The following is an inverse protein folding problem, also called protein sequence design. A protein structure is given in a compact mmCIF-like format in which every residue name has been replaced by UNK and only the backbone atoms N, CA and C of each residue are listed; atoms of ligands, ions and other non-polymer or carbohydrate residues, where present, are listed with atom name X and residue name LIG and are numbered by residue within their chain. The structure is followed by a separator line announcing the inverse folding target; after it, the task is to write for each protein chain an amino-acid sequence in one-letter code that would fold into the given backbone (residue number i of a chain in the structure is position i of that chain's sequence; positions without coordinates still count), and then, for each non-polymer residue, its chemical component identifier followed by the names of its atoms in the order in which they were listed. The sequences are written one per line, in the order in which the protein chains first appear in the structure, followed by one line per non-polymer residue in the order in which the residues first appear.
data_IF_039393923514
#
_entry.id   IF_039393923514
#
_cell.length_a   1.000
_cell.length_b   1.000
_cell.length_c   1.000
_cell.angle_alpha   90.00
_cell.angle_beta   90.00
_cell.angle_gamma   90.00
#
_symmetry.space_group_name_H-M   'P 1'
#
loop_
_entity.id
_entity.type
_entity.pdbx_description
1 polymer ?
#
# COMPACT_ATOMS: atom_id res chain seq x y z
N UNK A 1 -0.03 89.13 43.86
CA UNK A 1 -1.35 88.33 42.67
C UNK A 1 -0.31 86.72 42.49
N UNK A 2 -0.93 85.74 42.89
CA UNK A 2 -0.36 84.52 43.09
C UNK A 2 -0.34 84.16 41.44
N UNK A 3 0.37 83.49 40.71
CA UNK A 3 -0.13 82.43 39.91
C UNK A 3 0.25 80.92 39.97
N UNK A 4 -0.86 80.14 40.23
CA UNK A 4 -0.30 79.16 40.13
C UNK A 4 -0.50 78.43 38.70
N UNK A 5 0.94 77.78 38.64
CA UNK A 5 0.99 76.75 37.86
C UNK A 5 0.76 75.29 37.94
N UNK A 6 -0.47 75.24 37.31
CA UNK A 6 -1.04 73.58 36.77
C UNK A 6 0.00 72.82 36.20
N UNK A 7 0.63 71.42 36.85
CA UNK A 7 1.26 70.50 35.96
C UNK A 7 0.51 69.51 35.56
N UNK A 8 0.01 70.08 34.33
CA UNK A 8 -1.01 68.66 33.46
C UNK A 8 0.14 67.16 33.52
N UNK A 9 0.09 66.79 34.22
CA UNK A 9 0.33 65.47 34.32
C UNK A 9 -0.28 64.64 32.53
N UNK A 10 0.45 64.73 31.85
CA UNK A 10 0.14 64.15 30.91
C UNK A 10 -0.08 62.08 31.01
N UNK A 11 -0.85 61.30 31.08
CA UNK A 11 -1.07 60.11 31.03
C UNK A 11 -0.43 58.92 30.28
N UNK A 12 0.81 58.92 30.67
CA UNK A 12 1.23 58.05 29.59
C UNK A 12 0.92 56.90 29.35
N UNK A 13 0.59 56.08 30.58
CA UNK A 13 -0.05 54.84 30.95
C UNK A 13 -0.86 54.39 30.08
N UNK A 14 -1.72 55.13 29.86
CA UNK A 14 -2.92 54.63 29.06
C UNK A 14 -2.51 54.29 27.45
N UNK A 15 -2.00 55.61 26.67
CA UNK A 15 -1.00 55.36 25.70
C UNK A 15 -0.47 54.41 25.03
N UNK A 16 0.53 53.82 26.49
CA UNK A 16 1.51 52.59 26.20
C UNK A 16 0.45 51.64 26.49
N UNK A 17 -0.77 51.24 27.33
CA UNK A 17 -1.25 50.07 27.36
C UNK A 17 -2.14 49.99 25.50
N UNK A 18 -2.58 51.40 25.11
CA UNK A 18 -3.14 51.10 23.92
C UNK A 18 -2.12 50.38 22.63
N UNK A 19 -1.02 51.04 23.04
CA UNK A 19 0.18 50.74 21.98
C UNK A 19 0.36 49.34 21.99
N UNK A 20 0.08 48.79 23.43
CA UNK A 20 0.44 47.35 23.86
C UNK A 20 -0.11 46.11 23.12
N UNK A 21 -1.65 47.14 23.68
CA UNK A 21 -2.87 46.50 22.84
C UNK A 21 -3.25 45.79 21.20
N UNK A 22 -2.86 46.97 20.43
CA UNK A 22 -2.78 47.50 19.17
C UNK A 22 -1.94 46.46 18.54
N UNK A 23 -0.53 46.01 18.88
CA UNK A 23 0.48 44.86 18.78
C UNK A 23 0.27 43.77 19.25
N UNK A 24 -0.38 43.74 20.49
CA UNK A 24 -1.00 42.07 20.66
C UNK A 24 -2.05 41.55 19.29
N UNK A 25 -2.83 42.54 19.04
CA UNK A 25 -3.62 42.48 18.41
C UNK A 25 -3.28 41.84 17.15
N UNK A 26 -2.44 42.93 15.86
CA UNK A 26 -1.64 42.61 15.26
C UNK A 26 -1.12 41.90 15.02
N UNK A 27 -0.19 40.98 16.31
CA UNK A 27 0.28 39.77 16.41
C UNK A 27 -0.31 38.53 16.48
N UNK A 28 -1.37 38.79 16.88
CA UNK A 28 -2.47 37.28 16.94
C UNK A 28 -3.45 37.45 15.64
N UNK A 29 -3.80 38.72 14.67
CA UNK A 29 -3.72 38.47 13.38
C UNK A 29 -3.23 37.70 12.50
N UNK A 30 -1.85 37.87 12.95
CA UNK A 30 -0.90 37.72 11.93
C UNK A 30 -0.48 35.78 12.35
N UNK A 31 -1.29 35.69 13.27
CA UNK A 31 -0.34 33.82 13.82
C UNK A 31 -2.15 33.22 13.24
N UNK A 32 -3.29 34.32 13.61
CA UNK A 32 -4.26 33.88 13.13
C UNK A 32 -4.56 33.43 11.39
N UNK A 33 -3.81 34.51 10.51
CA UNK A 33 -3.91 34.15 9.50
C UNK A 33 -2.51 32.94 8.89
N UNK A 34 -1.93 33.03 10.11
CA UNK A 34 -0.88 31.32 9.54
C UNK A 34 -1.80 30.33 9.97
N UNK A 35 -2.86 30.00 10.89
CA UNK A 35 -2.96 29.02 11.04
C UNK A 35 -4.39 28.51 10.62
N UNK A 36 -5.19 28.66 9.47
CA UNK A 36 -5.77 28.65 8.17
C UNK A 36 -5.08 28.04 6.95
N UNK A 37 -4.53 27.26 7.12
CA UNK A 37 -4.09 26.30 6.40
C UNK A 37 -5.34 25.47 6.48
N UNK A 38 -6.08 25.64 5.10
CA UNK A 38 -7.22 24.71 4.90
C UNK A 38 -6.60 23.79 4.17
N UNK A 39 -6.09 23.01 4.75
CA UNK A 39 -5.93 21.69 4.59
C UNK A 39 -6.87 20.72 4.35
N UNK A 40 -7.20 20.51 2.55
CA UNK A 40 -8.51 19.73 1.91
C UNK A 40 -7.92 18.33 2.44
N UNK A 41 -8.94 17.28 2.74
CA UNK A 41 -9.18 16.36 3.65
C UNK A 41 -8.06 14.87 3.10
N UNK A 42 -7.31 15.33 3.05
CA UNK A 42 -6.02 13.98 2.79
C UNK A 42 -6.57 12.68 2.81
N UNK A 43 -6.52 11.99 1.30
CA UNK A 43 -6.92 10.83 0.99
C UNK A 43 -5.90 9.75 2.18
N UNK A 44 -4.74 10.06 2.02
CA UNK A 44 -3.63 9.40 3.22
C UNK A 44 -3.07 9.94 3.51
N UNK A 45 -1.94 9.45 4.58
CA UNK A 45 -1.33 10.19 5.28
C UNK A 45 0.10 10.62 4.72
N UNK A 46 0.09 10.53 3.72
CA UNK A 46 1.87 10.59 2.61
C UNK A 46 1.60 12.32 2.30
N UNK A 47 2.85 12.66 2.11
CA UNK A 47 2.69 14.00 0.95
C UNK A 47 2.18 14.54 -0.14
N UNK A 48 1.90 12.86 -0.86
CA UNK A 48 1.21 13.24 -2.12
C UNK A 48 0.63 11.64 -2.12
N UNK A 49 -0.92 11.76 -2.52
CA UNK A 49 -1.37 10.41 -2.25
C UNK A 49 -2.01 9.82 -3.47
N UNK A 50 -1.90 8.64 -3.78
CA UNK A 50 -1.86 8.29 -5.05
C UNK A 50 -3.01 8.99 -6.20
N UNK A 51 -4.27 9.21 -5.23
CA UNK A 51 -5.75 9.72 -5.64
C UNK A 51 -5.75 11.45 -5.87
N UNK A 52 -4.31 12.02 -5.15
CA UNK A 52 -4.63 13.32 -5.61
C UNK A 52 -3.11 13.94 -7.15
N UNK A 53 -4.01 12.88 -7.55
CA UNK A 53 -3.35 12.80 -9.08
C UNK A 53 -4.42 13.07 -9.89
N UNK A 54 -3.96 13.62 -11.40
CA UNK A 54 -4.65 13.88 -12.63
C UNK A 54 -5.79 13.10 -12.60
N UNK A 55 -7.28 14.17 -13.24
CA UNK A 55 -8.45 13.49 -13.03
C UNK A 55 -8.52 12.33 -13.84
N UNK A 56 -7.76 12.44 -14.76
CA UNK A 56 -7.84 11.15 -16.05
C UNK A 56 -7.61 9.96 -15.13
N UNK A 57 -6.52 10.19 -14.45
CA UNK A 57 -5.80 9.09 -13.69
C UNK A 57 -7.10 8.77 -12.60
N UNK A 58 -7.65 9.48 -11.70
CA UNK A 58 -8.49 8.96 -11.02
C UNK A 58 -9.95 8.50 -11.37
N UNK A 59 -10.20 8.75 -12.81
CA UNK A 59 -11.40 8.08 -12.76
C UNK A 59 -11.19 6.45 -13.25
N UNK A 60 -9.89 6.66 -14.48
CA UNK A 60 -9.01 5.05 -14.45
C UNK A 60 -9.15 3.99 -13.04
N UNK A 61 -8.48 4.09 -12.36
CA UNK A 61 -8.31 3.77 -11.38
C UNK A 61 -10.08 3.84 -10.29
N UNK A 62 -10.89 4.63 -10.13
CA UNK A 62 -12.41 4.30 -9.86
C UNK A 62 -13.23 3.39 -10.60
N UNK A 63 -12.41 3.00 -11.91
CA UNK A 63 -13.34 1.85 -13.06
C UNK A 63 -12.44 0.42 -12.66
N UNK A 64 -11.27 0.58 -11.69
CA UNK A 64 -10.35 -0.63 -11.80
C UNK A 64 -11.51 -1.68 -10.79
N UNK A 65 -11.83 -2.76 -11.19
CA UNK A 65 -12.03 -4.18 -10.48
C UNK A 65 -11.42 -4.52 -9.22
N UNK A 66 -12.30 -4.95 -7.90
CA UNK A 66 -11.39 -5.44 -6.69
C UNK A 66 -9.84 -6.34 -7.60
N UNK A 67 -8.80 -5.60 -7.15
CA UNK A 67 -7.75 -6.49 -7.49
C UNK A 67 -7.56 -7.83 -6.37
N UNK A 68 -7.99 -8.64 -5.88
CA UNK A 68 -8.32 -9.91 -4.93
C UNK A 68 -9.35 -10.57 -5.05
N UNK A 69 -8.96 -11.67 -5.50
CA UNK A 69 -10.06 -12.61 -5.45
C UNK A 69 -10.56 -12.68 -4.07
N UNK A 70 -11.80 -13.02 -3.72
CA UNK A 70 -12.43 -13.41 -2.50
C UNK A 70 -13.72 -14.33 -2.57
N UNK A 71 -14.15 -15.08 -1.48
CA UNK A 71 -15.45 -15.44 -0.78
C UNK A 71 -16.49 -14.96 -1.77
N UNK A 72 -16.45 -13.46 -1.44
CA UNK A 72 -17.36 -12.74 -1.44
C UNK A 72 -17.50 -12.15 -3.52
N UNK A 73 -16.33 -12.15 -3.44
CA UNK A 73 -16.59 -11.49 -5.06
C UNK A 73 -16.14 -12.73 -6.28
N UNK A 74 -17.01 -13.33 -6.79
CA UNK A 74 -17.12 -14.40 -7.74
C UNK A 74 -16.76 -13.65 -9.07
N UNK A 75 -16.00 -14.03 -10.34
CA UNK A 75 -16.24 -13.34 -11.41
C UNK A 75 -17.37 -13.98 -12.02
N UNK A 76 -17.28 -12.86 -13.22
CA UNK A 76 -18.77 -13.51 -14.05
C UNK A 76 -18.20 -14.67 -15.06
N UNK A 77 -19.42 -14.98 -15.89
CA UNK A 77 -19.52 -16.03 -16.69
C UNK A 77 -18.08 -15.47 -17.93
N UNK A 78 -18.69 -14.16 -18.56
CA UNK A 78 -17.55 -13.12 -19.35
C UNK A 78 -16.35 -13.44 -18.81
N UNK A 79 -15.80 -13.14 -17.64
CA UNK A 79 -14.64 -12.80 -17.19
C UNK A 79 -13.83 -14.23 -17.16
N UNK A 80 -14.46 -15.12 -16.49
CA UNK A 80 -14.34 -16.92 -16.97
C UNK A 80 -14.23 -17.10 -18.65
N UNK A 81 -14.30 -16.69 -19.26
CA UNK A 81 -14.43 -16.96 -21.18
C UNK A 81 -13.42 -16.08 -21.20
N UNK A 82 -13.39 -15.13 -20.81
CA UNK A 82 -11.71 -14.50 -21.38
C UNK A 82 -10.84 -14.96 -20.85
N UNK A 83 -10.95 -15.19 -19.57
CA UNK A 83 -9.77 -15.87 -18.65
C UNK A 83 -9.41 -17.01 -19.32
N UNK A 84 -10.07 -17.75 -19.69
CA UNK A 84 -9.36 -19.42 -20.12
C UNK A 84 -9.19 -18.80 -21.52
N UNK A 85 -9.34 -18.31 -22.11
CA UNK A 85 -8.09 -18.15 -23.56
C UNK A 85 -6.98 -17.25 -23.43
N UNK A 86 -6.44 -17.19 -21.91
CA UNK A 86 -4.97 -16.83 -22.06
C UNK A 86 -4.30 -17.96 -22.20
N UNK A 87 -4.43 -19.18 -22.25
CA UNK A 87 -3.45 -20.08 -21.85
C UNK A 87 -4.20 -20.60 -23.16
N UNK A 88 -4.51 -21.16 -23.79
CA UNK A 88 -5.33 -21.58 -24.75
C UNK A 88 -6.08 -23.25 -24.50
N UNK A 89 -6.59 -22.59 -22.86
CA UNK A 89 -7.05 -24.06 -22.42
C UNK A 89 -8.47 -24.53 -22.87
N UNK A 90 -8.51 -24.93 -23.51
CA UNK A 90 -9.82 -25.55 -24.51
C UNK A 90 -10.58 -26.38 -23.46
N UNK A 91 -10.45 -26.89 -22.95
CA UNK A 91 -10.82 -28.04 -21.95
C UNK A 91 -11.49 -27.65 -20.16
N UNK A 92 -11.16 -26.23 -19.81
CA UNK A 92 -11.88 -25.68 -18.87
C UNK A 92 -13.17 -25.63 -18.95
N UNK A 93 -13.72 -26.02 -17.57
CA UNK A 93 -15.18 -25.99 -17.18
C UNK A 93 -15.49 -24.94 -16.39
N UNK A 94 -16.46 -24.04 -16.98
CA UNK A 94 -16.99 -23.38 -15.50
C UNK A 94 -17.21 -23.66 -14.05
N UNK A 95 -18.02 -25.70 -14.08
CA UNK A 95 -18.51 -26.39 -13.39
C UNK A 95 -16.59 -26.23 -12.59
N UNK A 96 -15.85 -27.03 -13.24
CA UNK A 96 -14.78 -27.16 -12.72
C UNK A 96 -14.06 -26.37 -11.97
N UNK A 97 -13.94 -24.74 -12.72
CA UNK A 97 -13.41 -24.00 -11.78
C UNK A 97 -13.78 -23.32 -10.85
N UNK A 98 -14.98 -22.91 -11.08
CA UNK A 98 -16.10 -22.66 -9.67
C UNK A 98 -16.08 -23.80 -8.53
N UNK A 99 -16.29 -24.74 -8.69
CA UNK A 99 -15.61 -26.32 -7.34
C UNK A 99 -14.17 -26.05 -7.01
N UNK A 100 -12.94 -25.33 -7.76
CA UNK A 100 -12.06 -25.33 -7.40
C UNK A 100 -11.79 -24.16 -6.77
N UNK A 101 -12.19 -23.07 -7.22
CA UNK A 101 -12.47 -21.68 -6.23
C UNK A 101 -12.73 -22.17 -4.54
N UNK A 102 -14.04 -22.76 -4.80
CA UNK A 102 -14.75 -22.92 -3.79
C UNK A 102 -13.61 -23.91 -2.38
N UNK A 103 -13.32 -24.80 -3.15
CA UNK A 103 -12.50 -25.71 -2.29
C UNK A 103 -10.71 -24.84 -1.81
N UNK A 104 -10.48 -23.75 -2.79
CA UNK A 104 -9.39 -23.07 -2.70
C UNK A 104 -9.42 -22.24 -1.47
N UNK A 105 -11.16 -21.73 -1.30
CA UNK A 105 -10.79 -20.50 -0.57
C UNK A 105 -11.48 -21.48 1.02
N UNK A 106 -11.85 -23.03 0.98
CA UNK A 106 -11.64 -23.52 1.91
C UNK A 106 -10.38 -24.06 2.61
N UNK A 107 -9.53 -24.06 1.93
CA UNK A 107 -7.87 -24.49 2.26
C UNK A 107 -7.11 -22.92 2.64
N UNK A 108 -7.56 -21.95 2.24
CA UNK A 108 -6.83 -20.63 2.06
C UNK A 108 -7.71 -19.97 3.34
N UNK A 109 -7.04 -18.75 4.57
CA UNK A 109 -7.51 -18.03 5.41
C UNK A 109 -7.93 -16.80 4.71
N UNK A 110 -9.38 -16.27 5.14
CA UNK A 110 -9.28 -15.33 4.30
C UNK A 110 -8.81 -14.30 4.32
N UNK A 111 -8.35 -13.80 2.98
CA UNK A 111 -7.56 -12.77 2.58
C UNK A 111 -7.52 -11.61 3.27
N UNK A 112 -6.98 -10.82 4.23
CA UNK A 112 -7.32 -9.73 5.17
C UNK A 112 -7.33 -8.22 3.87
N UNK A 113 -8.31 -7.99 3.97
CA UNK A 113 -8.53 -6.83 3.44
C UNK A 113 -7.26 -5.92 2.78
N UNK A 114 -7.17 -5.32 1.96
CA UNK A 114 -5.31 -4.42 1.95
C UNK A 114 -5.83 -3.11 2.35
N UNK A 115 -6.04 -2.99 3.83
CA UNK A 115 -7.01 -2.18 4.36
C UNK A 115 -6.13 -0.52 3.97
N UNK A 116 -7.43 -0.27 3.58
CA UNK A 116 -7.87 0.51 2.72
C UNK A 116 -6.92 1.87 3.28
N UNK A 117 -6.47 3.12 2.46
CA UNK A 117 -5.86 4.16 2.54
C UNK A 117 -6.40 5.01 4.07
N UNK A 118 -4.96 5.41 4.96
CA UNK A 118 -5.77 6.15 6.04
C UNK A 118 -5.25 7.21 6.22
N UNK A 119 -5.71 8.55 6.11
CA UNK A 119 -4.98 10.03 6.47
C UNK A 119 -4.23 10.27 7.26
N UNK A 120 -4.32 9.55 8.58
CA UNK A 120 -3.03 9.54 9.38
C UNK A 120 -1.91 8.62 9.05
N UNK A 121 -1.97 7.79 8.43
CA UNK A 121 -0.76 6.97 7.81
C UNK A 121 -0.18 6.84 6.40
N UNK A 122 1.24 7.12 6.13
CA UNK A 122 1.29 7.18 5.16
C UNK A 122 2.08 5.60 4.93
N UNK A 123 1.45 5.17 3.68
CA UNK A 123 1.88 3.88 3.65
C UNK A 123 2.82 3.94 1.67
N UNK A 124 3.66 3.27 2.48
CA UNK A 124 4.69 3.72 0.88
C UNK A 124 5.34 2.15 0.46
N UNK A 125 5.41 2.17 -1.00
CA UNK A 125 5.77 0.70 -2.01
C UNK A 125 6.76 1.07 -2.90
N UNK A 126 7.44 0.38 -2.99
CA UNK A 126 8.63 -0.35 -3.71
C UNK A 126 7.61 -1.54 -4.47
N UNK A 127 7.92 -1.06 -6.02
CA UNK A 127 7.97 -2.42 -6.89
C UNK A 127 9.28 -2.85 -7.57
N UNK A 128 9.89 -3.83 -7.33
CA UNK A 128 10.99 -4.11 -7.83
C UNK A 128 10.43 -5.14 -9.41
N UNK A 129 11.33 -5.01 -10.59
CA UNK A 129 11.17 -5.59 -11.33
C UNK A 129 12.53 -6.62 -12.21
N UNK A 130 12.63 -7.07 -13.04
CA UNK A 130 13.70 -7.80 -13.07
C UNK A 130 14.82 -6.90 -14.44
N UNK A 131 14.66 -5.95 -14.70
CA UNK A 131 15.61 -5.59 -15.45
C UNK A 131 16.93 -5.52 -15.07
N UNK A 132 18.13 -5.27 -15.92
CA UNK A 132 19.67 -5.42 -15.48
C UNK A 132 20.34 -3.91 -15.65
N UNK A 133 18.77 -3.14 -15.88
CA UNK A 133 19.37 -1.57 -15.79
C UNK A 133 19.57 -1.56 -14.22
N UNK A 134 18.92 -2.17 -12.99
CA UNK A 134 19.43 -1.94 -11.73
C UNK A 134 20.57 -2.28 -11.10
N UNK A 135 21.42 -3.29 -11.99
CA UNK A 135 22.72 -3.69 -11.31
C UNK A 135 23.89 -2.24 -11.83
N UNK A 136 24.14 -1.97 -10.61
CA UNK A 136 25.17 -0.62 -10.33
C UNK A 136 24.46 0.00 -10.17
N UNK A 137 23.16 0.51 -9.92
CA UNK A 137 22.10 1.65 -9.66
C UNK A 137 22.08 1.95 -8.02
N UNK A 138 22.22 1.19 -7.51
CA UNK A 138 22.48 1.28 -5.51
C UNK A 138 21.75 1.66 -5.08
N UNK A 139 20.29 1.30 -5.85
CA UNK A 139 18.83 1.95 -5.29
C UNK A 139 18.89 0.57 -4.23
N UNK A 140 18.98 0.14 -3.44
CA UNK A 140 19.05 -1.05 -2.26
C UNK A 140 18.46 -0.43 -1.40
N UNK A 141 19.36 0.91 -0.87
CA UNK A 141 18.82 1.20 0.57
C UNK A 141 17.10 1.58 0.64
N UNK A 142 17.34 2.78 -0.75
CA UNK A 142 16.15 3.18 -0.88
C UNK A 142 15.13 2.11 -1.19
N UNK A 143 14.93 1.31 -1.97
CA UNK A 143 14.34 0.06 -2.09
C UNK A 143 14.02 -0.16 -0.83
N UNK A 144 14.28 -0.72 -0.04
CA UNK A 144 14.83 -1.25 1.37
C UNK A 144 13.64 -0.31 2.54
N UNK A 145 14.07 1.14 2.37
CA UNK A 145 12.96 2.56 3.09
C UNK A 145 11.76 2.12 3.16
N UNK A 146 10.72 1.58 2.26
CA UNK A 146 9.14 1.66 1.98
C UNK A 146 9.14 0.49 2.84
N UNK A 147 7.43 0.75 3.03
CA UNK A 147 7.14 -0.05 4.19
C UNK A 147 6.65 -1.18 3.32
N UNK A 148 5.80 -1.41 2.18
CA UNK A 148 6.06 -2.57 1.21
C UNK A 148 7.16 -2.55 0.09
N UNK A 149 7.32 -4.14 0.26
CA UNK A 149 8.65 -4.20 -0.84
C UNK A 149 7.68 -5.47 -1.97
N UNK A 150 7.73 -5.15 -3.45
CA UNK A 150 6.87 -6.29 -3.85
C UNK A 150 7.69 -6.39 -4.94
N UNK A 151 8.06 -7.79 -5.34
CA UNK A 151 8.99 -8.51 -6.13
C UNK A 151 8.32 -9.41 -6.90
N UNK A 152 9.36 -9.34 -8.31
CA UNK A 152 8.32 -10.68 -8.77
C UNK A 152 9.18 -11.67 -10.20
N UNK A 153 8.72 -12.76 -10.22
CA UNK A 153 9.09 -13.70 -10.65
C UNK A 153 10.69 -14.43 -9.71
N UNK A 154 11.42 -14.49 -10.90
CA UNK A 154 12.87 -15.19 -10.12
C UNK A 154 14.16 -13.77 -9.91
N UNK A 155 13.52 -12.81 -9.92
CA UNK A 155 14.42 -12.04 -9.29
C UNK A 155 15.21 -12.17 -8.21
N UNK A 156 16.59 -11.84 -8.43
CA UNK A 156 17.35 -12.26 -7.65
C UNK A 156 17.86 -11.36 -6.43
N UNK A 157 18.00 -11.15 -5.51
CA UNK A 157 18.44 -10.29 -4.05
C UNK A 157 19.82 -10.28 -3.73
N UNK A 158 20.09 -12.02 -3.74
CA UNK A 158 20.99 -12.46 -2.78
C UNK A 158 22.31 -11.79 -4.18
N UNK A 159 23.02 -11.59 -3.42
CA UNK A 159 24.99 -10.99 -4.34
C UNK A 159 24.71 -9.72 -5.09
N UNK A 160 23.19 -8.71 -4.80
CA UNK A 160 22.70 -7.90 -5.40
C UNK A 160 22.21 -6.78 -4.33
N UNK A 161 22.26 -6.95 -3.21
CA UNK A 161 21.22 -6.41 -1.98
C UNK A 161 21.29 -5.08 -2.47
N UNK A 162 23.16 -4.35 -2.53
CA UNK A 162 23.51 -3.22 -2.82
C UNK A 162 22.62 -2.40 -4.15
N UNK A 163 21.97 -3.07 -5.18
CA UNK A 163 20.95 -2.24 -6.17
C UNK A 163 19.54 -2.72 -5.60
N UNK A 164 19.20 -3.72 -5.09
CA UNK A 164 17.94 -4.66 -5.38
C UNK A 164 17.00 -4.23 -4.03
N UNK A 165 18.22 -4.46 -2.77
CA UNK A 165 17.67 -4.25 -1.36
C UNK A 165 17.76 -5.90 -1.36
N UNK A 166 17.52 -5.69 0.03
CA UNK A 166 17.20 -7.10 0.85
C UNK A 166 15.79 -7.53 1.22
N UNK A 167 14.93 -6.56 1.44
CA UNK A 167 13.67 -6.57 2.23
C UNK A 167 12.66 -6.86 0.19
N UNK A 168 12.22 -7.99 1.10
CA UNK A 168 10.90 -8.75 0.55
C UNK A 168 9.54 -8.62 1.69
N UNK A 169 8.29 -8.27 1.11
CA UNK A 169 6.89 -8.34 1.95
C UNK A 169 5.63 -9.06 1.39
N UNK A 170 6.06 -8.85 -0.15
CA UNK A 170 5.19 -9.52 -1.04
C UNK A 170 5.92 -9.52 -2.08
N UNK A 171 5.05 -10.97 -2.54
CA UNK A 171 6.37 -11.69 -3.80
C UNK A 171 5.12 -12.15 -4.90
N UNK A 172 4.82 -11.87 -6.61
CA UNK A 172 4.22 -11.71 -7.58
C UNK A 172 5.04 -13.35 -8.03
N UNK A 173 3.74 -14.32 -8.09
CA UNK A 173 4.15 -15.64 -8.74
C UNK A 173 2.91 -16.18 -9.12
N UNK A 174 3.65 -17.42 -9.95
CA UNK A 174 2.87 -17.97 -11.04
C UNK A 174 3.25 -19.43 -10.98
N UNK A 175 2.69 -20.80 -10.87
CA UNK A 175 3.34 -21.94 -10.76
C UNK A 175 4.92 -22.26 -11.87
N UNK A 176 5.00 -21.24 -12.86
CA UNK A 176 6.44 -21.62 -13.67
C UNK A 176 7.35 -21.06 -13.22
N UNK A 177 7.04 -20.04 -12.80
CA UNK A 177 7.74 -18.61 -12.22
C UNK A 177 8.08 -18.60 -10.73
N UNK A 178 7.76 -19.56 -9.97
CA UNK A 178 8.06 -19.51 -8.42
C UNK A 178 9.21 -20.08 -7.70
N UNK A 179 9.12 -19.32 -6.65
CA UNK A 179 10.53 -19.49 -6.04
C UNK A 179 10.16 -19.53 -4.51
N UNK A 180 11.14 -20.13 -3.74
CA UNK A 180 10.94 -20.15 -2.38
C UNK A 180 10.96 -18.60 -1.65
N UNK A 181 9.51 -18.79 -0.91
CA UNK A 181 9.17 -17.57 -0.02
C UNK A 181 9.80 -17.84 1.38
N UNK A 182 10.06 -16.72 2.38
CA UNK A 182 10.13 -16.96 4.10
C UNK A 182 9.09 -16.33 4.27
N UNK A 183 9.17 -16.98 5.35
CA UNK A 183 7.68 -17.18 6.44
C UNK A 183 7.22 -15.87 6.33
N UNK A 184 8.14 -14.63 6.15
CA UNK A 184 7.28 -13.19 6.08
C UNK A 184 6.65 -12.27 5.03
N UNK A 185 7.27 -12.98 4.13
CA UNK A 185 6.57 -12.72 2.72
C UNK A 185 5.23 -13.07 2.35
N UNK A 186 4.84 -12.29 1.99
CA UNK A 186 2.95 -12.56 1.07
C UNK A 186 3.15 -12.92 0.01
N UNK A 187 2.56 -13.82 -0.26
CA UNK A 187 2.47 -14.52 -1.64
C UNK A 187 1.15 -13.86 -2.63
N UNK A 188 1.38 -13.21 -3.57
CA UNK A 188 0.53 -12.11 -4.56
C UNK A 188 0.52 -13.49 -5.88
N UNK A 189 -0.73 -14.57 -5.80
CA UNK A 189 -0.69 -15.55 -6.53
C UNK A 189 -1.34 -14.83 -7.78
N UNK A 190 -0.81 -15.05 -9.14
CA UNK A 190 -1.46 -15.36 -10.27
C UNK A 190 -1.86 -16.04 -11.17
N UNK A 191 -2.93 -16.69 -11.05
CA UNK A 191 -3.48 -17.62 -11.73
C UNK A 191 -3.87 -17.40 -13.52
N UNK A 192 -3.33 -18.14 -14.34
CA UNK A 192 -3.29 -18.02 -15.77
C UNK A 192 -4.15 -18.99 -16.34
N UNK A 193 -4.47 -20.23 -15.81
CA UNK A 193 -5.57 -21.68 -15.75
C UNK A 193 -5.73 -22.45 -14.50
N UNK A 194 -6.69 -23.34 -14.57
CA UNK A 194 -7.70 -23.45 -13.20
C UNK A 194 -6.53 -24.51 -13.30
N UNK A 195 -5.60 -25.36 -13.60
CA UNK A 195 -4.56 -25.91 -12.89
C UNK A 195 -3.64 -25.22 -11.96
N UNK A 196 -3.45 -23.57 -12.01
CA UNK A 196 -2.40 -23.23 -11.12
C UNK A 196 -3.53 -22.90 -9.93
N UNK A 197 -4.28 -23.06 -9.28
CA UNK A 197 -5.29 -23.32 -8.23
C UNK A 197 -5.07 -24.27 -7.61
N UNK A 198 -4.94 -25.63 -8.14
CA UNK A 198 -4.48 -27.00 -8.04
C UNK A 198 -2.91 -27.27 -7.59
N UNK A 199 -1.98 -26.53 -8.36
CA UNK A 199 -0.77 -26.16 -7.83
C UNK A 199 -0.68 -25.54 -6.59
N UNK A 200 -1.11 -24.15 -5.80
CA UNK A 200 -1.30 -23.41 -4.93
C UNK A 200 -1.73 -24.57 -3.99
N UNK A 201 -3.12 -24.86 -4.20
CA UNK A 201 -3.88 -25.80 -3.02
C UNK A 201 -2.68 -27.09 -2.43
N UNK A 202 -2.32 -27.77 -3.18
CA UNK A 202 -1.09 -28.58 -2.96
C UNK A 202 0.24 -28.46 -2.76
N UNK A 203 0.71 -27.21 -2.87
CA UNK A 203 1.73 -26.64 -2.45
C UNK A 203 1.64 -26.08 -0.60
N UNK A 204 0.49 -25.61 -0.58
CA UNK A 204 -0.46 -25.20 0.47
C UNK A 204 -0.39 -26.32 1.77
N UNK A 205 -0.90 -27.55 1.23
CA UNK A 205 -1.27 -28.98 2.05
C UNK A 205 0.35 -29.63 2.21
N UNK A 206 1.36 -29.51 1.82
CA UNK A 206 1.93 -30.24 1.90
C UNK A 206 2.92 -29.87 3.47
N UNK A 207 2.62 -28.34 3.61
CA UNK A 207 3.00 -28.44 5.13
C UNK A 207 2.50 -29.02 6.49
N UNK A 208 1.44 -30.08 5.93
CA UNK A 208 0.38 -30.24 6.88
C UNK A 208 0.81 -31.67 7.93
N UNK A 209 1.75 -32.65 7.09
CA UNK A 209 2.41 -34.09 7.53
C UNK A 209 3.24 -33.94 7.89
N UNK A 210 3.65 -32.51 9.38
CA UNK A 210 4.52 -32.81 10.57
C UNK A 210 5.98 -33.34 10.27
N UNK A 211 6.12 -33.18 8.56
CA UNK A 211 7.82 -32.73 8.81
C UNK A 211 8.28 -31.21 8.48
N UNK A 212 9.36 -30.79 9.22
CA UNK A 212 10.08 -29.57 8.73
C UNK A 212 10.39 -29.27 7.25
N UNK A 213 9.44 -28.32 6.68
CA UNK A 213 9.35 -28.62 5.27
C UNK A 213 10.37 -27.82 4.32
N UNK A 214 11.51 -28.07 3.99
CA UNK A 214 12.23 -27.45 3.29
C UNK A 214 11.74 -27.52 1.93
N UNK A 215 11.11 -27.70 1.28
CA UNK A 215 10.27 -27.59 -0.04
C UNK A 215 8.98 -26.69 -0.23
N UNK A 216 8.72 -26.15 0.95
CA UNK A 216 7.61 -24.74 0.37
C UNK A 216 8.07 -24.01 -0.20
N UNK A 217 6.87 -23.84 -0.96
CA UNK A 217 7.04 -22.61 -2.33
C UNK A 217 6.23 -21.58 -1.73
N UNK A 218 5.12 -21.92 -1.21
CA UNK A 218 4.34 -20.17 -0.49
C UNK A 218 3.74 -20.75 0.91
N UNK A 219 3.86 -19.72 1.82
CA UNK A 219 3.36 -19.53 2.80
C UNK A 219 1.66 -19.82 3.00
N UNK A 220 1.28 -20.03 4.02
CA UNK A 220 -0.55 -20.27 3.83
C UNK A 220 -1.05 -18.33 4.70
N UNK A 221 -0.35 -17.22 4.83
CA UNK A 221 -0.34 -16.19 5.08
C UNK A 221 -0.42 -15.13 3.67
N UNK A 222 -1.89 -15.54 2.67
CA UNK A 222 -1.62 -14.97 1.73
C UNK A 222 -2.17 -13.27 1.74
N UNK A 223 -1.68 -12.82 2.41
CA UNK A 223 -1.76 -11.05 3.05
C UNK A 223 -2.65 -11.09 4.21
N UNK A 224 -1.98 -11.09 4.90
CA UNK A 224 -2.68 -10.70 6.70
C UNK A 224 -1.40 -9.53 7.10
N UNK A 225 -1.57 -8.01 6.22
CA UNK A 225 -1.52 -6.73 7.02
C UNK A 225 -2.07 -6.85 8.35
N UNK A 226 -1.74 -7.00 9.10
CA UNK A 226 -2.34 -6.84 10.66
C UNK A 226 -1.52 -5.25 10.89
N UNK A 227 -1.82 -4.45 10.26
CA UNK A 227 -1.63 -2.43 11.13
C UNK A 227 -1.97 -2.66 12.67
N UNK A 228 -0.98 -2.53 13.13
CA UNK A 228 -0.27 -2.35 14.70
C UNK A 228 -0.95 -0.56 14.55
#
# INVERSE_FOLDING_TARGET
MYFKWGRSRVRIFPLLSITAIVLVSNLLWSFSGYTFCHREPSLCGCQKCLRDSDPWFNDIINEAPEPFLSQKHIPSEEDFLWWKNLQGARLQNLTLYNKTLERLFQTITPIADVGEPRPDHCRSCAVVGNSGNLRGSHYGPLIDFHDIVIRINRGRTKGYETDVGTKTTHHVMYPESSTRLDNTTHLLFFPFKTHDFLWLMKDLNRGENGAPNLKKIANKDLGHTRCS
#
